data_IF_210753565461
#
_entry.id   IF_210753565461
#
_cell.length_a   1.000
_cell.length_b   1.000
_cell.length_c   1.000
_cell.angle_alpha   90.00
_cell.angle_beta   90.00
_cell.angle_gamma   90.00
#
_symmetry.space_group_name_H-M   'P 1'
#
loop_
_entity.id
_entity.type
_entity.pdbx_description
1 polymer ?
#
# COMPACT_ATOMS: atom_id res chain seq x y z
N UNK A 1 -27.70 -21.37 -3.60
CA UNK A 1 -27.53 -20.44 -5.05
C UNK A 1 -27.26 -18.79 -4.55
N UNK A 2 -25.99 -18.57 -4.33
CA UNK A 2 -25.97 -16.94 -4.14
C UNK A 2 -25.75 -16.07 -5.40
N UNK A 3 -27.16 -14.97 -4.55
CA UNK A 3 -27.41 -14.05 -5.73
C UNK A 3 -26.63 -13.15 -5.83
N UNK A 4 -25.69 -13.06 -6.96
CA UNK A 4 -25.37 -12.50 -7.69
C UNK A 4 -25.91 -11.02 -7.55
N UNK A 5 -25.83 -9.57 -6.85
CA UNK A 5 -26.29 -8.56 -6.58
C UNK A 5 -25.83 -7.49 -7.59
N UNK A 6 -26.44 -7.43 -8.77
CA UNK A 6 -26.09 -7.15 -9.74
C UNK A 6 -25.98 -5.42 -9.09
N UNK A 7 -24.92 -4.77 -9.22
CA UNK A 7 -25.29 -3.35 -8.53
C UNK A 7 -24.92 -2.97 -10.16
N UNK A 8 -25.83 -1.40 -10.39
CA UNK A 8 -25.36 -0.51 -11.31
C UNK A 8 -24.61 0.67 -11.29
N UNK A 9 -23.49 0.65 -11.99
CA UNK A 9 -22.64 1.43 -11.77
C UNK A 9 -22.97 2.56 -13.05
N UNK A 10 -22.73 3.93 -13.17
CA UNK A 10 -23.40 4.85 -14.49
C UNK A 10 -22.07 5.22 -14.93
N UNK A 11 -21.23 3.79 -15.33
CA UNK A 11 -19.99 4.35 -15.98
C UNK A 11 -20.11 3.19 -16.86
N UNK A 12 -19.44 3.45 -18.00
CA UNK A 12 -19.30 2.53 -18.99
C UNK A 12 -17.94 2.34 -19.43
N UNK A 13 -17.19 1.03 -19.33
CA UNK A 13 -16.25 1.08 -19.44
C UNK A 13 -15.30 1.86 -20.88
N UNK A 14 -14.40 2.41 -21.01
CA UNK A 14 -14.04 2.72 -22.51
C UNK A 14 -12.96 1.66 -23.34
N UNK A 15 -12.62 0.47 -22.32
CA UNK A 15 -11.83 -0.30 -22.40
C UNK A 15 -12.49 -1.61 -21.92
N UNK A 16 -11.81 -2.62 -22.82
CA UNK A 16 -12.71 -4.25 -22.49
C UNK A 16 -12.63 -4.97 -21.54
N UNK A 17 -11.85 -3.84 -20.62
CA UNK A 17 -11.63 -4.72 -18.50
C UNK A 17 -11.52 -3.52 -18.01
N UNK A 18 -11.69 -3.99 -16.67
CA UNK A 18 -11.08 -2.75 -15.86
C UNK A 18 -10.03 -2.10 -15.64
N UNK A 19 -9.79 -3.53 -15.38
CA UNK A 19 -8.05 -3.03 -15.49
C UNK A 19 -6.97 -2.37 -16.94
N UNK A 20 -7.05 -2.37 -18.19
CA UNK A 20 -6.80 -1.35 -19.15
C UNK A 20 -7.62 -0.22 -19.36
N UNK A 21 -9.16 0.22 -18.72
CA UNK A 21 -9.79 1.15 -18.64
C UNK A 21 -8.77 2.25 -17.31
N UNK A 22 -8.33 1.45 -16.21
CA UNK A 22 -7.73 2.01 -15.59
C UNK A 22 -5.74 2.35 -16.34
N UNK A 23 -4.98 1.24 -16.21
CA UNK A 23 -4.57 2.01 -17.34
C UNK A 23 -4.08 2.68 -18.48
N UNK A 24 -5.30 3.13 -19.20
CA UNK A 24 -5.39 3.94 -20.10
C UNK A 24 -5.94 5.38 -19.34
N UNK A 25 -6.51 5.30 -18.28
CA UNK A 25 -6.74 6.58 -16.99
C UNK A 25 -5.77 7.00 -16.77
N UNK A 26 -4.62 6.44 -16.24
CA UNK A 26 -3.44 6.45 -15.61
C UNK A 26 -2.50 7.14 -17.04
N UNK A 27 -2.44 6.83 -17.84
CA UNK A 27 -1.40 7.38 -18.65
C UNK A 27 -2.23 8.24 -19.08
N UNK A 28 -3.71 9.15 -19.53
CA UNK A 28 -3.87 10.18 -19.44
C UNK A 28 -3.40 11.03 -19.20
N UNK A 29 -3.53 10.60 -17.59
CA UNK A 29 -3.37 11.89 -16.61
C UNK A 29 -2.30 12.21 -16.56
N UNK A 30 -1.58 11.70 -16.74
CA UNK A 30 0.31 11.58 -16.82
C UNK A 30 0.43 12.35 -18.27
N UNK A 31 -0.38 12.58 -18.85
CA UNK A 31 -0.24 13.57 -20.20
C UNK A 31 -0.90 15.01 -19.64
N UNK A 32 -1.20 14.85 -18.75
CA UNK A 32 -1.85 16.27 -18.32
C UNK A 32 -3.18 17.01 -18.58
N UNK A 33 -3.81 15.31 -19.14
CA UNK A 33 -5.23 15.15 -19.78
C UNK A 33 -6.24 15.65 -18.34
N UNK A 34 -6.22 15.40 -17.16
CA UNK A 34 -6.92 16.53 -16.14
C UNK A 34 -5.94 17.40 -15.30
N UNK A 35 -5.06 17.70 -15.73
CA UNK A 35 -4.31 19.28 -14.85
C UNK A 35 -5.46 20.29 -15.16
N UNK A 36 -5.71 20.69 -13.70
CA UNK A 36 -6.54 21.38 -12.83
C UNK A 36 -7.97 20.76 -13.00
N UNK A 37 -8.46 19.78 -12.88
CA UNK A 37 -9.44 19.26 -12.91
C UNK A 37 -10.36 19.28 -11.95
N UNK A 38 -9.92 20.03 -11.17
CA UNK A 38 -10.51 20.93 -10.05
C UNK A 38 -11.35 22.01 -10.26
N UNK A 39 -10.82 22.89 -11.70
CA UNK A 39 -11.09 24.03 -11.87
C UNK A 39 -12.50 23.59 -13.27
N UNK A 40 -11.84 22.34 -13.17
CA UNK A 40 -12.95 21.91 -14.67
C UNK A 40 -13.70 20.28 -14.33
N UNK A 41 -14.56 20.81 -12.91
CA UNK A 41 -15.63 19.97 -12.76
C UNK A 41 -15.20 18.55 -12.15
N UNK A 42 -13.92 18.26 -11.97
CA UNK A 42 -13.77 17.44 -11.10
C UNK A 42 -13.80 16.00 -12.13
N UNK A 43 -13.53 16.01 -13.14
CA UNK A 43 -14.18 14.68 -14.47
C UNK A 43 -12.79 13.63 -13.98
N UNK A 44 -12.05 13.84 -13.40
CA UNK A 44 -10.54 13.08 -13.09
C UNK A 44 -11.26 12.23 -12.02
N UNK A 45 -11.56 12.76 -10.83
CA UNK A 45 -11.84 12.93 -9.71
C UNK A 45 -13.49 11.72 -9.98
N UNK A 46 -14.18 12.28 -10.72
CA UNK A 46 -15.50 11.35 -10.74
C UNK A 46 -14.98 9.71 -11.43
N UNK A 47 -13.99 9.74 -12.17
CA UNK A 47 -14.07 8.67 -12.64
C UNK A 47 -13.15 7.67 -11.63
N UNK A 48 -12.02 8.22 -10.76
CA UNK A 48 -11.39 7.21 -10.18
C UNK A 48 -12.61 6.89 -9.10
N UNK A 49 -13.52 7.43 -8.66
CA UNK A 49 -14.67 7.01 -7.83
C UNK A 49 -15.49 6.00 -8.07
N UNK A 50 -15.36 6.28 -9.85
CA UNK A 50 -16.09 5.00 -10.47
C UNK A 50 -15.34 3.57 -10.00
N UNK A 51 -14.14 3.49 -10.81
CA UNK A 51 -13.35 2.46 -9.94
C UNK A 51 -13.26 1.83 -8.79
N UNK A 52 -13.50 2.73 -8.18
CA UNK A 52 -13.40 1.79 -7.04
C UNK A 52 -14.68 1.54 -5.83
N UNK A 53 -15.53 2.14 -6.95
CA UNK A 53 -16.85 1.85 -6.56
C UNK A 53 -17.26 0.02 -7.43
N UNK A 54 -16.61 -0.59 -8.08
CA UNK A 54 -16.50 -1.11 -9.45
C UNK A 54 -15.92 -2.57 -8.01
N UNK A 55 -14.16 -1.74 -7.68
CA UNK A 55 -13.70 -2.20 -7.19
C UNK A 55 -13.87 -3.17 -5.83
N UNK A 56 -15.03 -2.25 -4.91
CA UNK A 56 -15.69 -2.87 -3.98
C UNK A 56 -16.91 -4.26 -4.15
N UNK A 57 -17.40 -3.94 -5.00
CA UNK A 57 -18.56 -5.10 -5.68
C UNK A 57 -17.49 -6.39 -6.37
N UNK A 58 -16.60 -5.85 -7.21
CA UNK A 58 -15.68 -7.17 -7.33
C UNK A 58 -15.22 -7.93 -6.19
N UNK A 59 -14.32 -7.55 -5.23
CA UNK A 59 -14.09 -7.45 -3.90
C UNK A 59 -15.27 -8.41 -3.18
N UNK A 60 -16.43 -7.76 -2.70
CA UNK A 60 -17.47 -8.25 -2.24
C UNK A 60 -17.93 -9.89 -3.09
N UNK A 61 -17.51 -9.67 -4.53
CA UNK A 61 -18.25 -10.96 -5.21
C UNK A 61 -17.12 -11.98 -5.51
N UNK A 62 -16.13 -11.11 -4.38
CA UNK A 62 -14.77 -12.64 -4.39
C UNK A 62 -13.64 -12.69 -5.42
N UNK A 63 -13.91 -11.74 -6.52
CA UNK A 63 -13.14 -11.80 -7.76
C UNK A 63 -12.32 -11.19 -7.23
N UNK A 64 -10.92 -12.00 -6.49
CA UNK A 64 -9.75 -11.37 -5.79
C UNK A 64 -8.29 -10.89 -6.73
N UNK A 65 -8.51 -11.74 -7.43
CA UNK A 65 -7.15 -11.90 -8.94
C UNK A 65 -7.63 -10.33 -9.22
N UNK A 66 -8.31 -10.10 -10.10
CA UNK A 66 -8.82 -8.86 -10.61
C UNK A 66 -8.66 -7.71 -9.95
N UNK A 67 -9.30 -8.17 -8.95
CA UNK A 67 -9.08 -6.45 -7.59
C UNK A 67 -7.91 -6.45 -7.33
N UNK A 68 -6.97 -7.46 -7.45
CA UNK A 68 -5.45 -7.35 -6.93
C UNK A 68 -4.92 -6.70 -8.18
N UNK A 69 -4.51 -6.81 -8.92
CA UNK A 69 -4.75 -6.20 -10.56
C UNK A 69 -4.67 -5.20 -10.58
N UNK A 70 -6.16 -4.97 -10.58
CA UNK A 70 -6.34 -3.27 -10.29
C UNK A 70 -6.16 -2.33 -9.24
N UNK A 71 -6.47 -3.06 -8.09
CA UNK A 71 -5.63 -1.94 -6.65
C UNK A 71 -4.23 -1.87 -6.93
N UNK A 72 -3.45 -2.62 -7.18
CA UNK A 72 -1.79 -2.15 -7.13
C UNK A 72 -1.52 -1.64 -8.74
N UNK A 73 -2.76 -1.10 -9.76
CA UNK A 73 -2.05 0.26 -10.65
C UNK A 73 -2.52 0.87 -9.60
N UNK A 74 -3.59 1.13 -9.79
CA UNK A 74 -4.63 2.35 -8.60
C UNK A 74 -4.03 2.99 -7.97
N UNK A 75 -3.79 2.47 -6.60
CA UNK A 75 -3.48 2.81 -5.26
C UNK A 75 -2.40 3.66 -5.39
N UNK A 76 -0.90 2.71 -5.72
CA UNK A 76 0.37 3.67 -6.14
C UNK A 76 0.08 5.00 -6.84
N UNK A 77 -0.68 4.64 -8.28
CA UNK A 77 -0.94 6.15 -9.02
C UNK A 77 -1.58 7.04 -7.69
N UNK A 78 -2.21 6.60 -7.04
CA UNK A 78 -3.30 7.63 -6.41
C UNK A 78 -2.73 8.51 -5.14
N UNK A 79 -1.50 7.61 -4.70
CA UNK A 79 -0.31 7.92 -3.92
C UNK A 79 0.42 9.09 -3.97
N UNK A 80 1.00 8.76 -5.29
CA UNK A 80 1.49 9.37 -6.06
C UNK A 80 1.06 10.74 -6.47
N UNK A 81 -0.09 10.54 -7.01
CA UNK A 81 -0.98 11.51 -7.48
C UNK A 81 -1.05 12.96 -6.32
N UNK A 82 -1.15 12.35 -5.11
CA UNK A 82 -1.51 13.38 -4.16
C UNK A 82 -0.47 13.66 -3.26
N UNK A 83 0.98 13.49 -3.75
CA UNK A 83 2.32 14.26 -3.16
C UNK A 83 2.10 15.46 -3.79
N UNK A 84 3.09 16.15 -3.12
CA UNK A 84 3.29 17.81 -3.90
C UNK A 84 4.52 17.48 -5.17
N UNK A 85 4.63 16.45 -5.08
CA UNK A 85 6.08 16.46 -6.45
C UNK A 85 5.05 15.48 -7.35
N UNK A 86 4.23 15.16 -7.23
CA UNK A 86 2.94 14.34 -8.25
C UNK A 86 1.90 14.72 -8.40
N UNK A 87 1.39 15.75 -8.03
CA UNK A 87 -0.10 16.57 -8.41
C UNK A 87 -0.39 16.79 -9.68
N UNK A 88 -1.54 15.53 -10.12
CA UNK A 88 -1.73 15.61 -11.71
C UNK A 88 -3.09 16.31 -11.58
N UNK A 89 -3.94 16.95 -10.78
CA UNK A 89 -5.33 17.00 -10.81
C UNK A 89 -5.65 18.53 -10.10
N UNK A 90 -4.27 19.23 -9.55
CA UNK A 90 -4.42 20.24 -8.92
C UNK A 90 -5.34 20.46 -7.28
N UNK A 91 -5.37 18.85 -6.85
CA UNK A 91 -5.85 18.82 -5.34
C UNK A 91 -5.08 18.42 -4.22
N UNK A 92 -5.27 19.69 -3.62
CA UNK A 92 -4.40 20.00 -2.15
C UNK A 92 -4.55 18.44 -1.36
N UNK A 93 -5.63 18.05 -1.64
CA UNK A 93 -5.50 16.80 -0.91
C UNK A 93 -6.86 16.04 -1.91
N UNK A 94 -6.11 15.03 -2.42
CA UNK A 94 -6.79 14.16 -3.53
C UNK A 94 -7.13 13.16 -2.71
N UNK A 95 -6.69 12.32 -1.89
CA UNK A 95 -6.94 11.16 -1.16
C UNK A 95 -8.23 11.47 -0.22
N UNK A 96 -7.64 12.48 0.26
CA UNK A 96 -9.53 12.43 1.36
C UNK A 96 -10.72 12.93 0.49
N UNK A 97 -10.22 13.65 -0.56
CA UNK A 97 -11.16 13.86 -1.85
C UNK A 97 -12.45 12.59 -2.26
N UNK A 98 -11.46 11.48 -2.40
CA UNK A 98 -12.21 10.03 -3.03
C UNK A 98 -13.24 9.70 -2.05
N UNK A 99 -12.62 9.74 -0.39
CA UNK A 99 -13.26 8.72 0.46
C UNK A 99 -12.90 8.95 1.60
N UNK A 100 -13.65 8.74 2.67
CA UNK A 100 -13.80 9.02 4.08
C UNK A 100 -13.10 7.62 4.18
N UNK A 101 -13.24 6.52 3.43
CA UNK A 101 -12.34 4.93 3.75
C UNK A 101 -11.57 4.79 2.32
N UNK A 102 -10.48 5.49 2.23
CA UNK A 102 -9.47 5.19 1.35
C UNK A 102 -8.61 4.15 1.99
N UNK A 103 -8.55 4.00 3.19
CA UNK A 103 -7.70 3.06 3.75
C UNK A 103 -8.68 1.47 3.77
N UNK A 104 -10.07 1.94 3.76
CA UNK A 104 -10.55 0.89 3.51
C UNK A 104 -9.94 -0.21 1.95
N UNK A 105 -10.05 0.49 0.73
CA UNK A 105 -9.44 0.17 -0.58
C UNK A 105 -8.19 -0.42 -0.48
N UNK A 106 -7.09 -0.01 0.67
CA UNK A 106 -6.08 -0.06 0.37
C UNK A 106 -5.67 -1.44 1.51
N UNK A 107 -6.49 -1.43 2.18
CA UNK A 107 -6.79 -2.98 3.69
C UNK A 107 -7.87 -3.96 2.41
N UNK A 108 -8.52 -3.94 1.32
CA UNK A 108 -8.93 -4.56 0.81
C UNK A 108 -7.93 -4.81 -0.29
N UNK A 109 -6.97 -4.06 -0.52
CA UNK A 109 -5.73 -4.67 -1.80
C UNK A 109 -4.81 -5.75 -1.09
N UNK A 110 -4.49 -5.43 0.51
CA UNK A 110 -3.45 -6.14 1.29
C UNK A 110 -4.31 -7.60 1.25
N UNK A 111 -5.66 -7.72 1.20
CA UNK A 111 -5.98 -9.15 1.58
C UNK A 111 -6.37 -9.79 0.32
N UNK A 112 -5.85 -8.74 -0.57
CA UNK A 112 -6.04 -9.67 -2.56
C UNK A 112 -4.75 -10.58 -2.46
N UNK A 113 -3.59 -9.78 -2.23
CA UNK A 113 -2.20 -9.63 -2.09
C UNK A 113 -2.09 -11.31 -1.34
N UNK A 114 -2.19 -11.07 -0.03
CA UNK A 114 -2.30 -12.30 0.67
C UNK A 114 -3.13 -13.79 0.84
N UNK A 115 -4.37 -13.50 -0.42
CA UNK A 115 -4.68 -14.78 -0.63
C UNK A 115 -4.92 -15.06 -2.12
N UNK A 116 -3.99 -14.27 -2.78
CA UNK A 116 -3.72 -14.76 -4.33
C UNK A 116 -2.47 -14.69 -4.65
N UNK A 117 -1.45 -13.92 -4.14
CA UNK A 117 0.21 -14.15 -4.60
C UNK A 117 1.01 -15.24 -3.74
N UNK A 118 2.16 -15.98 -4.64
CA UNK A 118 2.78 -16.88 -3.80
C UNK A 118 3.59 -15.76 -2.80
N UNK A 119 4.36 -16.43 -1.84
CA UNK A 119 5.62 -15.31 -0.85
C UNK A 119 6.36 -14.37 -2.23
N UNK A 120 7.01 -15.16 -3.36
CA UNK A 120 7.90 -14.23 -4.17
C UNK A 120 7.30 -13.13 -4.95
N UNK A 121 5.73 -13.09 -5.26
CA UNK A 121 5.24 -12.08 -5.98
C UNK A 121 4.62 -11.28 -5.01
N UNK A 122 4.38 -11.90 -3.56
CA UNK A 122 3.78 -10.77 -2.54
C UNK A 122 5.33 -9.91 -2.19
N UNK A 123 6.25 -10.40 -1.61
CA UNK A 123 7.87 -9.71 -1.71
C UNK A 123 7.31 -8.45 -2.66
N UNK A 124 7.87 -9.07 -4.05
CA UNK A 124 7.66 -8.06 -5.05
C UNK A 124 6.53 -6.88 -4.98
N UNK A 125 5.22 -7.02 -5.16
CA UNK A 125 4.17 -6.30 -4.89
C UNK A 125 4.26 -5.51 -3.58
N UNK A 126 4.61 -5.76 -2.25
CA UNK A 126 5.06 -5.00 -1.22
C UNK A 126 6.09 -3.86 -1.80
N UNK A 127 7.09 -3.91 -2.51
CA UNK A 127 8.38 -3.64 -2.77
C UNK A 127 7.77 -2.48 -3.51
N UNK A 128 6.93 -2.66 -4.46
CA UNK A 128 6.23 -1.49 -5.56
C UNK A 128 5.55 -0.83 -4.72
N UNK A 129 4.75 -1.16 -3.83
CA UNK A 129 3.85 -0.41 -3.16
C UNK A 129 4.33 0.68 -1.94
N UNK A 130 5.57 0.18 -1.25
CA UNK A 130 6.48 0.74 -0.35
C UNK A 130 7.21 2.05 -0.79
N UNK A 131 7.34 1.55 -1.95
CA UNK A 131 8.21 2.54 -3.05
C UNK A 131 7.44 4.10 -3.90
N UNK A 132 5.72 3.65 -3.65
CA UNK A 132 4.98 4.89 -3.77
C UNK A 132 4.49 5.75 -2.74
N UNK A 133 4.69 5.38 -1.25
CA UNK A 133 4.19 5.93 -0.21
C UNK A 133 4.52 7.31 0.09
N UNK A 134 6.05 7.68 0.03
CA UNK A 134 6.31 8.87 0.03
C UNK A 134 6.11 9.41 1.69
N UNK A 135 5.60 10.50 1.53
CA UNK A 135 4.65 10.89 3.07
C UNK A 135 3.97 9.93 3.99
N UNK A 136 3.47 9.38 3.08
CA UNK A 136 2.38 8.00 4.11
C UNK A 136 3.28 6.70 4.10
N UNK A 137 2.82 6.18 5.71
CA UNK A 137 3.67 5.48 6.19
C UNK A 137 2.61 4.01 5.85
N UNK A 138 3.31 2.90 6.42
CA UNK A 138 2.64 1.67 6.37
C UNK A 138 1.40 1.68 7.23
N UNK A 139 1.22 2.48 8.13
CA UNK A 139 0.71 2.33 9.65
C UNK A 139 -0.73 1.01 9.67
N UNK A 140 -1.93 1.41 9.06
CA UNK A 140 -3.05 0.60 9.62
C UNK A 140 -2.97 -0.93 8.57
N UNK A 141 -2.24 -0.60 7.17
CA UNK A 141 -1.85 -1.51 6.48
C UNK A 141 -0.98 -3.08 6.46
N UNK A 142 -0.02 -2.86 7.12
CA UNK A 142 0.79 -3.46 7.65
C UNK A 142 0.24 -4.70 8.43
N UNK A 143 -0.46 -4.35 9.52
CA UNK A 143 -1.12 -5.22 10.19
C UNK A 143 -1.98 -6.50 9.62
N UNK A 144 -2.78 -5.94 8.63
CA UNK A 144 -3.95 -6.82 8.18
C UNK A 144 -2.79 -7.82 7.37
N UNK A 145 -1.77 -7.90 7.04
CA UNK A 145 -0.99 -8.42 5.81
C UNK A 145 -0.27 -9.16 6.74
N UNK A 146 0.60 -8.77 7.74
CA UNK A 146 0.83 -9.96 8.88
C UNK A 146 0.11 -11.01 9.84
N UNK A 147 -0.92 -10.30 9.86
CA UNK A 147 -1.67 -11.64 11.27
C UNK A 147 -2.35 -11.91 9.87
N UNK A 148 -2.37 -12.21 8.93
CA UNK A 148 -3.04 -13.25 7.65
C UNK A 148 -2.02 -14.34 7.36
N UNK A 149 -0.83 -14.02 7.94
CA UNK A 149 0.59 -15.34 7.49
C UNK A 149 1.36 -15.77 8.82
N UNK A 150 1.08 -16.88 7.96
CA UNK A 150 1.79 -17.82 8.96
C UNK A 150 3.47 -17.54 9.17
N UNK A 151 4.01 -18.08 10.75
CA UNK A 151 5.72 -18.04 11.10
C UNK A 151 6.14 -18.01 9.85
N UNK A 152 6.12 -19.33 9.01
CA UNK A 152 7.14 -19.96 7.71
C UNK A 152 7.16 -18.54 6.57
N UNK A 153 5.98 -18.39 6.57
CA UNK A 153 5.72 -17.74 5.26
C UNK A 153 5.98 -16.15 5.53
N UNK A 154 5.72 -15.43 7.09
CA UNK A 154 7.27 -14.41 7.73
C UNK A 154 8.27 -14.56 7.74
N UNK A 155 8.78 -15.73 7.59
CA UNK A 155 9.69 -15.78 7.38
C UNK A 155 10.53 -15.98 6.12
N UNK A 156 9.71 -16.56 5.70
CA UNK A 156 10.09 -16.63 3.91
C UNK A 156 10.02 -14.87 3.19
N UNK A 157 8.80 -14.40 3.47
CA UNK A 157 8.82 -13.15 3.37
C UNK A 157 10.12 -11.99 3.76
N UNK A 158 10.51 -12.18 4.90
CA UNK A 158 11.46 -11.21 5.85
C UNK A 158 13.05 -11.22 4.62
N UNK A 159 12.86 -13.01 4.92
CA UNK A 159 14.26 -13.47 3.58
C UNK A 159 13.94 -12.30 2.34
N UNK A 160 12.97 -12.73 1.65
CA UNK A 160 12.70 -12.36 0.10
C UNK A 160 12.69 -10.71 0.10
N UNK A 161 12.06 -9.87 1.13
CA UNK A 161 12.54 -8.85 1.89
C UNK A 161 13.68 -7.53 1.93
N UNK A 162 14.54 -8.60 2.81
CA UNK A 162 15.50 -8.34 3.41
C UNK A 162 16.53 -8.19 2.03
N UNK A 163 16.45 -9.31 0.94
CA UNK A 163 17.50 -8.61 -0.52
C UNK A 163 17.16 -8.15 -1.21
N UNK A 164 15.89 -6.75 -1.10
CA UNK A 164 15.06 -5.69 -1.91
C UNK A 164 16.10 -4.82 -0.89
N UNK A 165 16.36 -4.99 0.05
CA UNK A 165 17.41 -3.59 0.64
C UNK A 165 18.64 -3.70 0.58
N UNK A 166 19.05 -4.84 -0.45
CA UNK A 166 20.71 -4.96 -0.62
C UNK A 166 21.45 -3.53 -1.62
N UNK A 167 22.34 -3.05 -1.04
CA UNK A 167 22.92 -1.99 -1.33
C UNK A 167 22.39 -0.55 -1.37
N UNK A 168 21.38 -0.37 -0.26
CA UNK A 168 20.40 0.67 0.08
C UNK A 168 21.86 1.47 1.07
N UNK A 169 21.06 2.91 0.94
CA UNK A 169 22.47 3.68 1.42
C UNK A 169 21.81 4.94 2.07
N UNK A 170 21.50 6.18 2.70
CA UNK A 170 20.74 7.76 3.25
C UNK A 170 20.23 7.97 1.82
N UNK A 171 20.42 8.04 0.35
CA UNK A 171 19.82 8.07 -0.81
C UNK A 171 18.42 7.46 -1.23
N UNK A 172 18.56 6.72 -0.57
CA UNK A 172 17.44 5.95 -0.58
C UNK A 172 15.94 5.93 -0.02
N UNK A 173 16.01 7.19 0.54
CA UNK A 173 14.66 7.64 1.69
C UNK A 173 13.04 6.74 0.94
N UNK A 174 12.86 6.95 -0.33
CA UNK A 174 11.49 6.24 -0.81
C UNK A 174 11.56 4.73 -0.48
N UNK A 175 12.62 4.13 -0.24
CA UNK A 175 12.66 2.58 -0.04
C UNK A 175 12.64 2.20 1.94
N UNK A 176 13.17 3.63 2.49
CA UNK A 176 12.98 3.35 3.78
C UNK A 176 11.53 2.67 4.52
N UNK A 177 10.74 2.73 4.20
CA UNK A 177 9.66 2.08 4.26
C UNK A 177 9.61 0.20 4.54
N UNK A 178 10.58 -0.35 3.63
CA UNK A 178 11.28 -1.53 3.13
C UNK A 178 11.80 -1.94 4.92
N UNK A 179 12.18 -1.09 5.47
CA UNK A 179 12.84 -1.41 6.83
C UNK A 179 12.14 -1.26 7.52
N UNK A 180 11.16 -0.34 7.52
CA UNK A 180 10.08 -0.36 9.09
C UNK A 180 9.42 -1.62 9.03
N UNK A 181 8.88 -2.22 7.57
CA UNK A 181 8.57 -3.24 7.16
C UNK A 181 8.84 -4.48 7.68
N UNK A 182 10.55 -4.57 7.36
CA UNK A 182 11.30 -5.67 8.20
C UNK A 182 10.87 -5.62 9.57
N UNK A 183 11.00 -4.21 10.57
CA UNK A 183 11.41 -4.48 11.86
C UNK A 183 9.57 -4.99 12.34
N UNK A 184 8.65 -4.38 11.77
CA UNK A 184 7.39 -4.79 12.23
C UNK A 184 7.34 -6.93 12.04
N UNK A 185 7.86 -7.27 11.18
CA UNK A 185 7.84 -8.35 11.08
C UNK A 185 8.52 -9.26 12.30
N UNK A 186 9.33 -8.94 12.92
CA UNK A 186 9.93 -8.88 13.75
C UNK A 186 9.74 -8.36 15.15
N UNK A 187 9.09 -7.70 15.33
CA UNK A 187 8.12 -7.11 16.46
C UNK A 187 7.01 -8.45 16.61
N UNK A 188 6.01 -8.52 15.55
CA UNK A 188 4.50 -9.26 15.27
C UNK A 188 4.97 -11.03 15.65
N UNK A 189 6.25 -11.49 15.41
CA UNK A 189 6.51 -12.70 15.66
C UNK A 189 7.65 -12.43 17.18
N UNK A 190 7.58 -11.46 18.62
CA UNK A 190 8.25 -11.49 19.10
C UNK A 190 9.77 -11.71 19.36
N UNK A 191 10.34 -11.18 18.23
CA UNK A 191 11.54 -11.22 18.25
C UNK A 191 12.63 -10.65 18.24
N UNK A 192 12.99 -10.14 19.56
CA UNK A 192 13.92 -8.70 20.01
C UNK A 192 14.89 -8.81 19.44
N UNK A 193 15.74 -9.88 19.31
CA UNK A 193 17.49 -10.36 18.76
C UNK A 193 17.02 -9.84 17.80
N UNK A 194 16.61 -10.52 16.80
CA UNK A 194 16.31 -9.62 15.30
C UNK A 194 16.08 -8.31 14.90
N UNK A 195 14.43 -8.01 16.02
CA UNK A 195 14.76 -6.30 15.73
C UNK A 195 15.83 -5.72 15.89
N UNK A 196 16.56 -6.04 17.03
CA UNK A 196 18.02 -5.26 17.79
C UNK A 196 19.07 -5.22 16.41
N UNK A 197 19.03 -6.84 15.63
CA UNK A 197 19.63 -6.92 14.99
C UNK A 197 19.66 -6.19 13.14
N UNK A 198 18.43 -5.51 13.19
CA UNK A 198 17.83 -4.95 12.01
C UNK A 198 18.19 -3.70 12.18
N UNK A 199 17.94 -3.20 13.22
CA UNK A 199 18.32 -1.73 14.33
C UNK A 199 19.73 -0.99 13.88
N UNK A 200 20.83 -2.18 13.87
CA UNK A 200 22.41 -2.06 13.92
C UNK A 200 22.48 -1.89 12.10
N UNK A 201 22.07 -3.11 11.53
CA UNK A 201 22.17 -3.16 10.42
C UNK A 201 21.74 -2.06 9.65
N UNK A 202 20.54 -1.24 9.65
CA UNK A 202 20.27 -0.07 8.59
C UNK A 202 20.61 0.77 9.58
N UNK A 203 21.31 1.63 10.73
CA UNK A 203 21.89 2.38 10.86
C UNK A 203 22.78 3.48 10.53
N UNK A 204 23.13 2.94 8.86
CA UNK A 204 24.11 3.45 7.58
C UNK A 204 22.89 3.83 6.72
N UNK A 205 21.68 3.67 7.50
CA UNK A 205 20.71 3.89 5.89
C UNK A 205 19.93 4.72 6.62
N UNK A 206 19.24 4.66 7.66
CA UNK A 206 18.57 6.02 8.40
C UNK A 206 19.01 7.02 8.59
N UNK A 207 18.62 7.86 8.79
CA UNK A 207 18.75 9.11 9.69
C UNK A 207 18.83 8.69 10.70
N UNK A 208 19.72 9.66 12.00
CA UNK A 208 19.18 9.43 13.58
C UNK A 208 18.23 9.52 14.26
N UNK A 209 17.38 10.25 13.71
CA UNK A 209 16.33 10.40 14.61
C UNK A 209 15.09 9.23 14.22
N UNK A 210 15.65 8.98 13.34
CA UNK A 210 14.44 7.73 12.92
C UNK A 210 15.03 6.70 13.43
N UNK A 211 16.80 6.59 13.32
CA UNK A 211 17.38 5.10 13.70
C UNK A 211 17.17 5.26 15.43
N UNK A 212 16.79 6.09 16.26
CA UNK A 212 16.52 6.60 17.46
C UNK A 212 14.87 6.39 17.67
N UNK A 213 14.63 6.39 16.64
CA UNK A 213 12.92 6.60 17.35
C UNK A 213 12.49 4.98 16.77
N UNK A 214 12.76 4.39 15.73
CA UNK A 214 13.00 2.71 16.18
C UNK A 214 13.54 1.90 16.77
N UNK A 215 14.76 2.39 17.62
CA UNK A 215 15.45 1.28 18.82
C UNK A 215 14.32 2.01 20.02
N UNK A 216 13.69 2.86 19.88
CA UNK A 216 12.72 3.11 21.03
C UNK A 216 11.25 2.40 20.82
N UNK A 217 10.75 2.21 20.41
CA UNK A 217 9.53 1.71 19.62
C UNK A 217 9.54 0.37 20.17
N UNK A 218 10.77 -1.05 19.85
CA UNK A 218 10.69 -2.15 20.77
C UNK A 218 10.52 -1.76 22.40
N UNK A 219 11.22 -0.63 22.93
CA UNK A 219 11.46 -0.65 24.39
C UNK A 219 10.29 -0.36 24.66
N UNK A 220 9.04 0.26 24.06
CA UNK A 220 8.31 0.84 24.60
C UNK A 220 6.53 -0.10 24.65
N UNK A 221 6.70 -1.24 23.37
CA UNK A 221 5.63 -1.71 23.11
C UNK A 221 5.69 -3.32 24.06
N UNK A 222 6.97 -3.04 24.87
CA UNK A 222 7.36 -4.03 25.42
C UNK A 222 6.28 -4.21 27.09
N UNK A 223 5.92 -2.67 27.13
CA UNK A 223 5.37 -1.97 28.53
C UNK A 223 3.85 -2.10 28.58
N UNK A 224 3.59 -1.65 27.16
CA UNK A 224 1.79 -1.78 27.01
C UNK A 224 1.11 -3.24 27.28
N UNK A 225 1.86 -4.25 27.25
CA UNK A 225 1.56 -5.60 27.10
C UNK A 225 1.66 -6.20 28.48
N UNK A 226 2.47 -5.28 29.75
CA UNK A 226 2.90 -5.68 30.96
C UNK A 226 2.15 -5.25 32.10
N UNK A 227 1.34 -3.78 31.67
CA UNK A 227 0.39 -2.95 32.77
C UNK A 227 -0.97 -3.53 32.39
N UNK A 228 -1.69 -4.34 31.41
CA UNK A 228 -2.90 -4.88 31.53
C UNK A 228 -2.74 -6.61 31.22
N UNK A 229 -2.05 -7.36 32.59
CA UNK A 229 -1.94 -8.84 32.52
C UNK A 229 -2.70 -8.56 34.10
#
# INVERSE_FOLDING_TARGET
MKIKKVVKYNYELTEETLEKDIDKFIQNAKKGDYHMDKMYGNEGLKIIKQYLKILNEKFKNNELEECKNCYHKLIPFLLISSSADGDLFDYNDMLAMLSKDFDDYVRNYFICLVKTCSIDELADKISEYASSLDVYGFDSDKEIMLNNLNKEQLNQLEEKMLVKTHGMTKKDEKKHEIVYFLMEIAQIQNDKEKYLELCEKFKGVLDNKEYEYIKREYNNSTNEENENG
#
